data_IF_342596961782
#
_entry.id   IF_342596961782
#
_cell.length_a   1.000
_cell.length_b   1.000
_cell.length_c   1.000
_cell.angle_alpha   90.00
_cell.angle_beta   90.00
_cell.angle_gamma   90.00
#
_symmetry.space_group_name_H-M   'P 1'
#
loop_
_entity.id
_entity.type
_entity.pdbx_description
1 polymer ?
#
# COMPACT_ATOMS: atom_id res chain seq x y z
N UNK A 1 15.82 42.75 -31.13
CA UNK A 1 15.40 41.56 -31.86
C UNK A 1 13.77 41.87 -31.10
N UNK A 2 12.50 42.20 -31.87
CA UNK A 2 10.90 42.82 -31.41
C UNK A 2 10.42 41.66 -29.66
N UNK A 3 10.48 42.37 -29.01
CA UNK A 3 9.69 41.54 -27.97
C UNK A 3 8.36 40.67 -28.63
N UNK A 4 7.64 41.20 -29.59
CA UNK A 4 6.38 40.62 -29.90
C UNK A 4 6.88 39.31 -30.75
N UNK A 5 7.82 39.16 -31.23
CA UNK A 5 8.95 37.89 -31.87
C UNK A 5 9.28 37.20 -30.97
N UNK A 6 9.80 37.62 -30.03
CA UNK A 6 10.04 36.67 -28.83
C UNK A 6 8.68 36.14 -27.73
N UNK A 7 7.72 37.02 -27.89
CA UNK A 7 6.31 35.88 -27.11
C UNK A 7 6.00 34.88 -28.23
N UNK A 8 5.72 35.27 -29.85
CA UNK A 8 4.74 34.61 -30.92
C UNK A 8 5.86 33.22 -30.69
N UNK A 9 7.69 32.98 -30.37
CA UNK A 9 7.53 31.81 -30.61
C UNK A 9 8.14 30.88 -29.48
N UNK A 10 8.40 31.91 -28.11
CA UNK A 10 8.26 31.42 -26.79
C UNK A 10 7.20 30.79 -26.26
N UNK A 11 6.41 31.49 -26.50
CA UNK A 11 4.75 30.63 -25.48
C UNK A 11 4.32 29.30 -26.13
N UNK A 12 4.04 29.28 -27.45
CA UNK A 12 4.02 27.85 -28.06
C UNK A 12 4.65 26.93 -27.97
N UNK A 13 6.66 27.28 -27.72
CA UNK A 13 7.47 26.57 -27.69
C UNK A 13 7.17 26.02 -26.23
N UNK A 14 7.58 26.81 -25.51
CA UNK A 14 6.57 25.89 -24.18
C UNK A 14 5.90 25.24 -23.95
N UNK A 15 4.95 25.63 -24.47
CA UNK A 15 3.01 25.12 -24.28
C UNK A 15 3.27 23.94 -25.43
N UNK A 16 4.30 23.68 -26.70
CA UNK A 16 4.71 22.50 -27.11
C UNK A 16 5.44 21.50 -26.44
N UNK A 17 6.46 21.90 -25.75
CA UNK A 17 7.61 21.05 -24.67
C UNK A 17 5.97 20.36 -23.77
N UNK A 18 5.51 21.50 -22.94
CA UNK A 18 4.83 20.67 -21.83
C UNK A 18 3.96 19.63 -22.03
N UNK A 19 3.46 19.83 -23.67
CA UNK A 19 2.50 19.15 -24.21
C UNK A 19 3.35 17.41 -24.52
N UNK A 20 4.26 17.22 -25.07
CA UNK A 20 5.65 16.99 -25.51
C UNK A 20 5.76 15.55 -24.51
N UNK A 21 6.16 16.89 -23.24
CA UNK A 21 6.29 16.12 -21.54
C UNK A 21 5.50 15.33 -20.59
N UNK A 22 4.19 15.37 -21.40
CA UNK A 22 3.14 14.70 -21.08
C UNK A 22 3.36 13.28 -20.86
N UNK A 23 4.07 12.66 -20.66
CA UNK A 23 4.29 11.12 -20.46
C UNK A 23 2.73 10.49 -20.11
N UNK A 24 2.64 9.66 -21.45
CA UNK A 24 1.42 8.75 -21.33
C UNK A 24 1.48 7.74 -19.99
N UNK A 25 0.74 8.54 -19.09
CA UNK A 25 -0.01 7.83 -17.33
C UNK A 25 0.25 6.44 -17.80
N UNK A 26 0.58 5.71 -17.80
CA UNK A 26 -0.38 4.10 -17.86
C UNK A 26 -1.72 4.22 -17.08
N UNK A 27 -2.36 3.57 -17.60
CA UNK A 27 -3.97 3.59 -16.67
C UNK A 27 -3.66 2.75 -15.31
N UNK A 28 -4.29 3.68 -14.28
CA UNK A 28 -4.04 3.56 -12.86
C UNK A 28 -4.28 1.95 -12.72
N UNK A 29 -3.10 0.74 -12.17
CA UNK A 29 -3.88 -0.42 -12.30
C UNK A 29 -4.17 -0.87 -10.78
N UNK A 30 -4.95 -1.42 -9.78
CA UNK A 30 -5.56 -1.74 -9.31
C UNK A 30 -5.28 -3.37 -8.88
N UNK A 31 -4.41 -2.90 -7.66
CA UNK A 31 -3.15 -4.32 -6.92
C UNK A 31 -4.35 -4.42 -5.88
N UNK A 32 -4.69 -5.97 -5.91
CA UNK A 32 -5.06 -6.57 -5.00
C UNK A 32 -4.43 -7.50 -4.58
N UNK A 33 -4.16 -8.13 -3.13
CA UNK A 33 -3.20 -8.44 -2.31
C UNK A 33 -3.98 -9.27 -1.45
N UNK A 34 -3.50 -10.80 -1.60
CA UNK A 34 -4.12 -11.88 -0.98
C UNK A 34 -2.74 -12.88 -0.20
N UNK A 35 -3.37 -13.40 1.09
CA UNK A 35 -2.16 -14.30 1.47
C UNK A 35 -1.85 -14.48 3.12
N UNK A 36 -1.08 -14.65 3.86
CA UNK A 36 -0.47 -14.60 5.01
C UNK A 36 0.01 -13.28 5.40
N UNK A 37 0.59 -13.56 7.00
CA UNK A 37 1.56 -12.35 7.54
C UNK A 37 2.86 -12.34 6.86
N UNK A 38 3.63 -12.84 5.28
CA UNK A 38 4.04 -12.43 4.36
C UNK A 38 3.88 -11.03 3.55
N UNK A 39 2.57 -10.92 3.29
CA UNK A 39 1.89 -9.88 2.74
C UNK A 39 0.96 -9.23 3.37
N UNK A 40 0.31 -9.41 4.59
CA UNK A 40 -0.35 -8.68 4.99
C UNK A 40 0.33 -7.25 5.98
N UNK A 41 -0.10 -6.19 6.03
CA UNK A 41 0.00 -4.93 6.29
C UNK A 41 -0.72 -4.08 7.17
N UNK A 42 -1.60 -5.07 8.17
CA UNK A 42 -2.46 -4.65 9.14
C UNK A 42 -3.73 -5.03 9.19
N UNK A 43 -3.76 -5.95 8.44
CA UNK A 43 -5.72 -6.26 8.70
C UNK A 43 -5.52 -6.91 9.96
N UNK A 44 -4.84 -7.70 10.42
CA UNK A 44 -4.85 -8.39 11.91
C UNK A 44 -5.16 -7.49 13.05
N UNK A 45 -4.72 -6.29 12.65
CA UNK A 45 -4.99 -5.29 13.81
C UNK A 45 -6.21 -4.71 14.33
N UNK A 46 -7.41 -5.42 13.60
CA UNK A 46 -8.55 -4.89 13.18
C UNK A 46 -9.42 -6.57 13.40
N UNK A 47 -8.71 -7.26 13.89
CA UNK A 47 -9.27 -8.52 14.23
C UNK A 47 -9.05 -9.28 15.73
N UNK A 48 -10.07 -10.06 16.20
CA UNK A 48 -9.53 -10.92 17.50
C UNK A 48 -8.71 -11.86 17.07
N UNK A 49 -6.82 -11.78 17.49
CA UNK A 49 -6.50 -12.53 16.90
C UNK A 49 -5.02 -12.30 17.91
N UNK A 50 -4.27 -13.19 18.20
CA UNK A 50 -2.66 -13.06 18.56
C UNK A 50 -1.81 -12.89 17.35
N UNK A 51 -2.02 -12.82 16.27
CA UNK A 51 -1.04 -12.89 15.49
C UNK A 51 -1.09 -11.93 15.20
N UNK A 52 -0.25 -10.47 15.61
CA UNK A 52 -0.08 -9.55 15.07
C UNK A 52 0.91 -8.94 15.54
N UNK A 53 1.12 -7.97 14.65
CA UNK A 53 2.51 -7.05 14.13
C UNK A 53 2.74 -5.52 14.47
N UNK A 54 1.69 -5.15 16.04
CA UNK A 54 1.33 -4.16 15.94
C UNK A 54 2.24 -3.24 17.32
N UNK A 55 3.23 -4.64 17.80
CA UNK A 55 4.75 -4.07 18.67
C UNK A 55 6.14 -3.79 17.80
N UNK A 56 7.37 -3.48 18.66
CA UNK A 56 8.41 -3.94 18.65
C UNK A 56 8.73 -5.60 18.78
N UNK A 57 9.20 -5.84 17.70
CA UNK A 57 10.32 -4.90 16.67
C UNK A 57 9.69 -4.48 15.28
N UNK A 58 8.77 -4.83 14.90
CA UNK A 58 7.80 -4.94 13.86
C UNK A 58 8.09 -3.20 13.43
N UNK A 59 8.50 -2.48 12.29
CA UNK A 59 8.51 -1.56 11.74
C UNK A 59 9.74 -0.67 12.17
N UNK A 60 10.85 -1.43 12.92
CA UNK A 60 11.87 -0.67 13.32
C UNK A 60 13.13 -0.02 12.19
N UNK A 61 13.05 -0.34 10.91
CA UNK A 61 13.48 -0.02 9.52
C UNK A 61 12.64 0.49 8.92
N UNK A 62 11.21 0.62 9.14
CA UNK A 62 10.11 1.49 8.31
C UNK A 62 10.38 3.22 9.02
N UNK A 63 10.06 4.09 7.48
CA UNK A 63 10.23 5.14 7.77
C UNK A 63 9.57 5.97 8.94
N UNK A 64 8.62 5.52 9.61
CA UNK A 64 8.63 6.13 10.82
C UNK A 64 8.41 5.40 12.52
N UNK A 65 9.21 4.36 12.05
CA UNK A 65 10.04 3.81 13.12
C UNK A 65 9.29 3.34 14.26
N UNK A 66 8.16 3.07 14.08
CA UNK A 66 7.14 2.76 14.15
C UNK A 66 5.88 1.39 14.04
N UNK A 67 5.12 0.43 14.78
CA UNK A 67 4.96 -0.72 14.30
C UNK A 67 3.87 -0.19 13.48
N UNK A 68 3.78 -1.19 12.20
CA UNK A 68 2.81 -0.86 10.96
C UNK A 68 2.04 -1.73 10.89
N UNK A 69 1.71 -3.24 11.33
CA UNK A 69 1.04 -4.13 11.76
C UNK A 69 1.88 -5.15 10.03
N UNK A 70 2.52 -4.99 9.53
CA UNK A 70 3.82 -5.91 8.83
C UNK A 70 4.41 -6.93 9.75
N UNK A 71 4.79 -8.00 9.44
CA UNK A 71 5.61 -8.93 9.84
C UNK A 71 7.21 -8.70 9.06
N UNK A 72 7.86 -7.55 9.89
CA UNK A 72 8.36 -7.27 9.06
C UNK A 72 9.45 -5.94 9.84
N UNK A 73 10.49 -6.01 9.76
CA UNK A 73 11.18 -4.56 10.43
C UNK A 73 10.66 -2.97 9.18
N UNK A 74 10.52 -3.68 8.02
CA UNK A 74 9.81 -2.54 7.32
C UNK A 74 8.96 -2.76 6.23
N UNK A 75 9.35 -2.41 4.87
CA UNK A 75 8.20 -2.86 3.82
C UNK A 75 8.46 -4.30 3.59
N UNK A 76 6.94 -4.90 3.01
CA UNK A 76 6.74 -5.89 2.56
C UNK A 76 6.89 -6.22 1.26
N UNK A 77 6.70 -7.42 0.27
CA UNK A 77 6.65 -7.69 -0.61
C UNK A 77 5.45 -6.67 -1.57
N UNK A 78 4.41 -6.94 -1.23
CA UNK A 78 3.42 -5.75 -1.78
C UNK A 78 4.09 -3.94 -2.00
N UNK A 79 4.41 -3.86 -1.46
CA UNK A 79 4.46 -2.25 -0.78
C UNK A 79 5.92 -1.95 -1.93
N UNK A 80 6.93 -2.73 -1.77
CA UNK A 80 7.75 -2.66 -2.67
C UNK A 80 7.38 -2.65 -4.18
N UNK A 81 6.46 -3.93 -4.21
CA UNK A 81 5.56 -3.84 -6.08
C UNK A 81 5.08 -2.80 -5.68
N UNK A 82 4.39 -2.35 -5.40
CA UNK A 82 3.65 -0.96 -5.89
C UNK A 82 4.50 0.46 -5.35
N UNK A 83 5.67 0.26 -4.94
CA UNK A 83 6.75 1.48 -5.45
C UNK A 83 7.06 1.39 -6.84
N UNK A 84 7.22 -0.04 -7.06
CA UNK A 84 7.79 -0.52 -8.75
C UNK A 84 6.68 0.16 -9.66
N UNK A 85 5.53 0.22 -9.18
CA UNK A 85 4.46 0.28 -10.51
C UNK A 85 4.44 1.59 -10.03
N UNK A 86 4.99 2.56 -9.08
CA UNK A 86 4.15 4.09 -9.13
C UNK A 86 3.60 4.38 -8.28
N UNK A 87 2.61 3.37 -7.85
CA UNK A 87 1.39 3.48 -6.68
C UNK A 87 1.58 3.54 -5.33
N UNK A 88 0.54 4.35 -4.75
CA UNK A 88 0.23 3.99 -3.50
C UNK A 88 0.11 2.79 -3.02
N UNK A 89 0.28 2.06 -1.78
CA UNK A 89 0.20 0.89 -1.31
C UNK A 89 -1.25 0.77 -1.07
N UNK A 90 -1.39 -0.53 -1.48
CA UNK A 90 -2.92 -1.23 -1.14
C UNK A 90 -2.98 -0.90 0.39
N UNK A 91 -4.75 -0.35 0.86
CA UNK A 91 -4.76 -0.31 2.41
C UNK A 91 -5.23 -1.60 2.66
N UNK A 92 -4.62 -2.02 3.72
CA UNK A 92 -5.68 -3.31 4.91
C UNK A 92 -7.14 -3.25 4.13
N UNK A 93 -7.66 -4.07 4.20
CA UNK A 93 -8.86 -4.48 3.72
C UNK A 93 -10.31 -3.79 4.91
N UNK A 94 -9.91 -4.29 5.69
CA UNK A 94 -10.39 -3.63 6.98
C UNK A 94 -10.23 -2.51 8.05
N UNK A 95 -9.36 -1.57 7.02
CA UNK A 95 -8.92 -0.08 7.29
C UNK A 95 -10.19 0.49 7.32
N UNK A 96 -10.76 1.59 7.80
CA UNK A 96 -11.46 2.26 7.93
C UNK A 96 -11.21 3.66 7.11
N UNK A 97 -9.79 3.41 6.58
CA UNK A 97 -9.65 4.70 5.30
C UNK A 97 -10.00 3.92 4.19
N UNK A 98 -9.79 2.55 4.10
CA UNK A 98 -10.17 1.68 2.30
C UNK A 98 -11.64 2.28 2.13
N UNK A 99 -11.61 3.80 1.75
CA UNK A 99 -12.85 4.40 1.23
C UNK A 99 -12.47 5.15 -0.20
N UNK A 100 -13.49 5.60 -0.78
CA UNK A 100 -13.49 6.17 -2.04
C UNK A 100 -12.72 6.25 -2.95
N UNK A 101 -11.64 6.88 -3.35
CA UNK A 101 -10.71 6.98 -4.33
C UNK A 101 -9.56 5.90 -3.86
N UNK A 102 -9.53 5.22 -2.35
CA UNK A 102 -8.92 4.56 -2.13
C UNK A 102 -8.63 2.85 -2.18
N UNK A 103 -10.31 2.72 -3.06
CA UNK A 103 -10.34 1.43 -3.63
C UNK A 103 -9.77 1.60 -5.05
N UNK A 104 -10.14 2.53 -5.66
CA UNK A 104 -9.34 2.44 -7.19
C UNK A 104 -7.53 2.25 -7.04
N UNK A 105 -7.08 2.60 -5.99
CA UNK A 105 -5.98 1.89 -5.62
C UNK A 105 -5.86 0.22 -5.54
N UNK A 106 -6.58 -0.70 -5.05
CA UNK A 106 -6.50 -1.70 -4.95
C UNK A 106 -6.99 -1.81 -3.05
N UNK A 107 -6.67 -3.38 -2.86
CA UNK A 107 -6.71 -3.54 -1.36
C UNK A 107 -5.95 -4.85 -0.90
N UNK A 108 -5.57 -5.27 0.15
CA UNK A 108 -4.69 -5.74 0.90
C UNK A 108 -5.69 -6.91 1.46
N UNK A 109 -6.09 -7.90 1.34
CA UNK A 109 -6.91 -8.69 2.56
C UNK A 109 -5.87 -10.06 2.88
N UNK A 110 -4.92 -10.03 2.78
CA UNK A 110 -3.89 -11.17 3.89
C UNK A 110 -3.70 -10.88 5.22
N UNK A 111 -3.85 -12.06 5.74
CA UNK A 111 -4.12 -11.99 6.85
C UNK A 111 -3.40 -13.05 7.86
N UNK A 112 -2.37 -12.26 8.57
CA UNK A 112 -1.25 -13.08 9.48
C UNK A 112 -2.34 -14.49 10.19
N UNK A 113 -1.76 -15.69 10.39
CA UNK A 113 -2.40 -16.84 11.05
C UNK A 113 -3.22 -17.52 10.03
N UNK A 114 -4.12 -16.95 8.58
CA UNK A 114 -4.50 -17.86 7.63
C UNK A 114 -3.99 -18.37 7.38
N UNK A 115 -4.45 -20.37 7.49
CA UNK A 115 -4.07 -21.51 7.08
C UNK A 115 -4.57 -21.43 5.43
N UNK A 116 -4.17 -22.34 4.87
CA UNK A 116 -4.75 -23.17 3.05
C UNK A 116 -5.81 -24.01 3.90
N UNK A 117 -6.03 -24.58 5.14
CA UNK A 117 -7.13 -25.62 5.37
C UNK A 117 -7.73 -24.93 7.12
N UNK A 118 -8.83 -24.88 7.43
CA UNK A 118 -9.46 -24.50 8.47
C UNK A 118 -8.63 -25.11 9.73
N UNK A 119 -8.00 -25.73 9.67
CA UNK A 119 -7.46 -26.57 11.32
C UNK A 119 -5.41 -25.70 11.36
N UNK A 120 -5.07 -25.22 10.29
CA UNK A 120 -4.09 -24.44 10.35
C UNK A 120 -4.01 -22.89 10.87
N UNK A 121 -5.51 -22.71 10.56
CA UNK A 121 -5.97 -21.02 11.11
C UNK A 121 -6.25 -21.38 12.12
N UNK A 122 -6.58 -22.05 12.98
CA UNK A 122 -7.41 -21.78 14.28
C UNK A 122 -6.47 -21.86 15.33
N UNK A 123 -5.25 -21.60 15.03
CA UNK A 123 -4.01 -21.76 16.40
C UNK A 123 -3.80 -20.19 16.58
N UNK A 124 -4.32 -19.43 15.66
CA UNK A 124 -4.48 -18.11 16.08
C UNK A 124 -5.37 -17.25 16.73
N UNK A 125 -6.95 -17.86 16.82
CA UNK A 125 -7.93 -17.41 17.51
C UNK A 125 -7.94 -17.25 19.00
N UNK A 126 -7.69 -15.77 19.41
CA UNK A 126 -7.62 -15.45 21.09
C UNK A 126 -8.62 -15.94 21.53
N UNK A 127 -8.56 -16.90 22.74
CA UNK A 127 -9.44 -17.33 23.27
C UNK A 127 -9.80 -15.99 24.68
N UNK A 128 -10.47 -15.91 25.16
CA UNK A 128 -10.46 -15.17 26.45
C UNK A 128 -10.71 -15.66 27.25
N UNK A 129 -10.21 -16.52 27.20
CA UNK A 129 -9.95 -17.47 28.42
C UNK A 129 -8.82 -17.34 30.06
N UNK A 130 -8.16 -16.93 29.74
CA UNK A 130 -7.01 -15.89 30.60
C UNK A 130 -6.79 -14.93 30.76
N UNK A 131 -7.81 -14.35 31.43
CA UNK A 131 -7.80 -12.22 31.50
C UNK A 131 -8.49 -12.57 33.44
#
# INVERSE_FOLDING_TARGET
MDAALLVTVLVPAVAALLVLGAASASPPRAFFVFGDSLVDNGNNNYLMTTARADAPPYGIDFPTHLPTGRFSNGLNIPDIISEHLGSQPALPYLSPDLRGDQLLVGANFASAGVGILNDTGIQFVSNNRDR
#
